data_IF_832059581026
#
_entry.id   IF_832059581026
#
_cell.length_a   1.000
_cell.length_b   1.000
_cell.length_c   1.000
_cell.angle_alpha   90.00
_cell.angle_beta   90.00
_cell.angle_gamma   90.00
#
_symmetry.space_group_name_H-M   'P 1'
#
loop_
_entity.id
_entity.type
_entity.pdbx_description
1 polymer ?
#
# COMPACT_ATOMS: atom_id res chain seq x y z
N UNK A 1 14.51 23.66 -28.12
CA UNK A 1 16.02 23.66 -29.32
C UNK A 1 16.80 22.91 -28.61
N UNK A 2 17.37 22.25 -29.28
CA UNK A 2 18.49 21.22 -28.78
C UNK A 2 19.93 22.07 -28.66
N UNK A 3 20.11 22.36 -27.60
CA UNK A 3 21.61 23.00 -27.68
C UNK A 3 22.82 21.86 -27.48
N UNK A 4 23.44 22.01 -28.07
CA UNK A 4 24.50 20.71 -28.86
C UNK A 4 25.12 21.33 -27.56
N UNK A 5 25.06 20.18 -26.56
CA UNK A 5 26.13 20.19 -25.58
C UNK A 5 27.69 20.10 -26.40
N UNK A 6 28.44 20.82 -25.85
CA UNK A 6 30.05 20.81 -26.84
C UNK A 6 30.35 19.15 -26.71
N UNK A 7 30.93 19.24 -27.69
CA UNK A 7 31.51 17.33 -27.94
C UNK A 7 32.71 17.71 -26.97
N UNK A 8 32.98 17.10 -26.08
CA UNK A 8 34.29 16.77 -25.61
C UNK A 8 35.47 16.58 -26.21
N UNK A 9 36.39 17.51 -26.65
CA UNK A 9 37.42 17.48 -27.32
C UNK A 9 38.64 16.80 -26.15
N UNK A 10 39.10 15.47 -26.57
CA UNK A 10 39.48 14.48 -25.44
C UNK A 10 41.31 15.25 -25.29
N UNK A 11 41.68 16.48 -25.94
CA UNK A 11 42.80 16.49 -26.61
C UNK A 11 43.99 17.25 -25.79
N UNK A 12 43.35 17.69 -24.48
CA UNK A 12 43.94 18.90 -23.98
C UNK A 12 44.36 19.09 -22.39
N UNK A 13 44.18 18.15 -21.71
CA UNK A 13 44.38 18.09 -20.64
C UNK A 13 43.86 17.29 -19.63
N UNK A 14 44.44 15.96 -18.81
CA UNK A 14 44.05 14.91 -18.30
C UNK A 14 43.17 15.27 -16.71
N UNK A 15 43.84 16.55 -16.35
CA UNK A 15 42.86 17.09 -15.25
C UNK A 15 41.40 17.17 -15.83
N UNK A 16 41.09 17.91 -16.87
CA UNK A 16 39.85 18.48 -17.82
C UNK A 16 38.91 16.63 -18.00
N UNK A 17 39.77 15.90 -18.46
CA UNK A 17 38.75 14.48 -18.93
C UNK A 17 37.98 14.33 -17.80
N UNK A 18 37.84 14.40 -16.44
CA UNK A 18 37.21 13.66 -15.80
C UNK A 18 35.80 14.34 -15.65
N UNK A 19 35.89 15.58 -16.38
CA UNK A 19 34.96 16.40 -16.99
C UNK A 19 34.05 16.30 -18.26
N UNK A 20 34.39 15.10 -18.45
CA UNK A 20 34.01 14.57 -20.52
C UNK A 20 33.37 13.29 -19.92
N UNK A 21 33.02 12.78 -19.02
CA UNK A 21 32.61 11.63 -18.72
C UNK A 21 31.07 11.74 -18.94
N UNK A 22 30.01 11.75 -19.71
CA UNK A 22 28.76 11.86 -19.62
C UNK A 22 27.69 10.56 -20.43
N UNK A 23 26.76 10.82 -20.18
CA UNK A 23 25.33 9.59 -20.43
C UNK A 23 25.35 9.70 -22.12
N UNK A 24 25.53 8.65 -22.78
CA UNK A 24 24.77 9.11 -24.23
C UNK A 24 23.17 9.22 -23.88
N UNK A 25 22.51 10.36 -24.82
CA UNK A 25 21.09 10.30 -25.57
C UNK A 25 20.58 8.79 -25.39
N UNK A 26 19.52 8.46 -24.59
CA UNK A 26 18.32 7.19 -24.66
C UNK A 26 17.14 7.75 -24.61
N UNK A 27 16.23 6.74 -25.56
CA UNK A 27 14.86 6.32 -25.14
C UNK A 27 14.47 5.17 -24.27
N UNK A 28 14.14 5.68 -22.95
CA UNK A 28 13.82 4.40 -22.26
C UNK A 28 12.33 4.80 -21.51
N UNK A 29 11.57 3.71 -21.20
CA UNK A 29 10.27 4.15 -20.79
C UNK A 29 9.55 5.24 -20.99
N UNK A 30 9.71 5.63 -22.77
CA UNK A 30 9.06 6.22 -23.17
C UNK A 30 8.98 7.56 -23.05
N UNK A 31 10.45 7.61 -22.67
CA UNK A 31 11.16 8.98 -21.98
C UNK A 31 12.74 9.37 -22.92
N UNK A 32 12.20 10.44 -23.64
CA UNK A 32 14.06 10.58 -23.85
C UNK A 32 14.78 11.47 -22.87
N UNK A 33 15.99 10.43 -22.83
CA UNK A 33 16.83 11.35 -22.02
C UNK A 33 18.42 11.77 -22.79
N UNK A 34 18.06 12.69 -22.62
CA UNK A 34 19.21 14.23 -23.92
C UNK A 34 20.77 13.73 -23.02
N UNK A 35 21.71 13.64 -23.51
CA UNK A 35 23.26 13.77 -23.05
C UNK A 35 23.06 14.52 -21.99
N UNK A 36 24.06 13.84 -21.17
CA UNK A 36 24.13 14.43 -19.17
C UNK A 36 25.32 14.33 -19.14
N UNK A 37 26.15 15.41 -18.38
CA UNK A 37 27.21 15.08 -17.84
C UNK A 37 26.82 14.31 -16.63
N UNK A 38 27.86 13.48 -16.39
CA UNK A 38 28.06 12.32 -15.29
C UNK A 38 28.37 13.18 -14.02
N UNK A 39 29.36 14.64 -14.00
CA UNK A 39 29.41 15.38 -12.73
C UNK A 39 28.94 16.59 -13.34
N UNK A 40 28.27 17.57 -12.29
CA UNK A 40 28.20 19.03 -12.64
C UNK A 40 29.79 19.51 -12.51
N UNK A 41 29.90 20.95 -12.90
CA UNK A 41 30.47 21.69 -12.38
C UNK A 41 31.19 21.77 -10.64
N UNK A 42 30.24 21.72 -10.17
CA UNK A 42 30.12 21.71 -8.71
C UNK A 42 31.15 19.89 -8.15
N UNK A 43 31.00 19.19 -9.14
CA UNK A 43 31.54 17.93 -8.43
C UNK A 43 30.43 17.12 -7.82
N UNK A 44 28.87 17.42 -8.06
CA UNK A 44 27.87 16.33 -7.79
C UNK A 44 27.07 15.62 -9.19
N UNK A 45 26.83 14.55 -8.57
CA UNK A 45 26.41 13.83 -9.96
C UNK A 45 25.18 14.74 -10.46
N UNK A 46 25.24 14.32 -11.88
CA UNK A 46 24.02 15.27 -12.51
C UNK A 46 23.05 14.53 -12.80
N UNK A 47 21.77 14.79 -11.96
CA UNK A 47 20.49 14.36 -12.40
C UNK A 47 19.56 15.13 -13.54
N UNK A 48 19.02 14.70 -14.57
CA UNK A 48 18.00 15.00 -15.44
C UNK A 48 16.90 14.97 -15.28
N UNK A 49 16.24 16.13 -15.29
CA UNK A 49 14.99 16.29 -15.27
C UNK A 49 13.83 16.22 -16.15
N UNK A 50 12.68 15.50 -16.60
CA UNK A 50 12.32 15.54 -17.82
C UNK A 50 10.81 15.09 -17.45
N UNK A 51 9.89 15.99 -18.59
CA UNK A 51 8.65 15.84 -18.33
C UNK A 51 7.95 14.13 -18.04
N UNK A 52 7.14 13.69 -17.75
CA UNK A 52 6.41 12.36 -17.94
C UNK A 52 5.74 11.95 -19.21
N UNK A 53 5.50 11.03 -19.85
CA UNK A 53 5.00 10.90 -20.92
C UNK A 53 3.77 11.10 -21.20
N UNK A 54 2.58 11.33 -22.09
CA UNK A 54 1.27 12.12 -22.18
C UNK A 54 1.07 13.58 -21.30
N UNK A 55 2.11 13.98 -20.50
CA UNK A 55 1.41 15.25 -20.28
C UNK A 55 1.97 16.14 -21.48
N UNK A 56 0.85 16.69 -21.89
CA UNK A 56 1.22 17.81 -22.50
C UNK A 56 1.29 19.16 -21.88
N UNK A 57 2.38 20.12 -22.18
CA UNK A 57 2.39 21.51 -21.60
C UNK A 57 1.37 22.28 -22.16
N UNK A 58 0.12 22.86 -21.89
CA UNK A 58 -0.59 23.67 -21.71
C UNK A 58 -0.11 25.29 -20.97
N UNK A 59 0.31 25.51 -21.63
CA UNK A 59 0.57 26.74 -21.37
C UNK A 59 0.93 27.80 -19.31
N UNK A 60 1.91 27.88 -19.69
CA UNK A 60 2.38 28.49 -18.38
C UNK A 60 1.69 29.71 -17.01
N UNK A 61 0.71 29.85 -16.99
CA UNK A 61 -0.12 30.91 -16.74
C UNK A 61 -1.44 30.15 -15.31
N UNK A 62 -1.40 28.71 -15.41
CA UNK A 62 -2.36 28.35 -14.16
C UNK A 62 -1.44 27.71 -12.39
N UNK A 63 -0.05 27.67 -12.91
CA UNK A 63 0.92 27.42 -11.86
C UNK A 63 0.31 25.51 -11.67
N UNK A 64 0.40 24.92 -12.20
CA UNK A 64 0.07 23.88 -12.95
C UNK A 64 1.75 22.79 -12.33
N UNK A 65 1.77 21.91 -11.52
CA UNK A 65 3.25 21.13 -11.21
C UNK A 65 2.95 20.27 -12.33
N UNK A 66 3.33 20.26 -13.39
CA UNK A 66 4.11 19.18 -14.23
C UNK A 66 4.94 17.80 -13.62
N UNK A 67 4.26 16.82 -13.27
CA UNK A 67 4.77 16.04 -13.58
C UNK A 67 6.27 15.46 -13.97
N UNK A 68 7.35 15.21 -13.39
CA UNK A 68 8.39 15.03 -13.83
C UNK A 68 9.08 13.31 -13.37
N UNK A 69 9.81 13.16 -14.52
CA UNK A 69 10.65 11.57 -14.60
C UNK A 69 11.94 12.03 -14.69
N UNK A 70 12.60 11.33 -13.04
CA UNK A 70 14.63 11.78 -13.30
C UNK A 70 15.47 10.63 -13.13
N UNK A 71 16.27 11.10 -13.47
CA UNK A 71 17.57 9.81 -13.99
C UNK A 71 19.10 10.18 -13.29
N UNK A 72 19.59 9.48 -13.03
CA UNK A 72 21.17 9.72 -12.67
C UNK A 72 22.24 9.84 -13.77
N UNK A 73 22.97 10.18 -14.26
CA UNK A 73 23.96 10.23 -14.63
C UNK A 73 24.98 10.04 -13.94
N UNK A 74 25.51 8.27 -13.67
CA UNK A 74 26.93 8.34 -12.76
C UNK A 74 28.35 8.03 -13.97
N UNK A 75 29.42 7.85 -13.40
CA UNK A 75 30.66 7.88 -13.66
C UNK A 75 31.25 6.54 -13.36
N UNK A 76 31.60 5.01 -14.03
CA UNK A 76 32.31 4.05 -13.65
C UNK A 76 32.60 4.00 -14.92
N UNK A 77 34.37 3.48 -14.26
CA UNK A 77 35.69 3.23 -15.14
C UNK A 77 35.55 4.52 -16.66
N UNK A 78 35.55 5.81 -16.18
CA UNK A 78 35.20 7.42 -16.47
C UNK A 78 34.57 7.19 -18.15
N UNK A 79 33.69 5.97 -18.09
CA UNK A 79 32.15 6.16 -18.80
C UNK A 79 30.85 6.56 -18.20
N UNK A 80 30.06 7.26 -18.74
CA UNK A 80 28.86 7.51 -18.16
C UNK A 80 28.09 6.34 -18.19
N UNK A 81 27.59 6.50 -17.17
CA UNK A 81 26.30 5.19 -17.29
C UNK A 81 25.01 5.71 -16.76
N UNK A 82 23.99 5.46 -17.63
CA UNK A 82 22.61 6.22 -16.87
C UNK A 82 22.37 4.99 -15.90
N UNK A 83 21.96 5.77 -15.07
CA UNK A 83 20.62 5.22 -13.73
C UNK A 83 19.31 4.26 -14.29
N UNK A 84 19.34 3.78 -13.87
CA UNK A 84 17.59 3.54 -13.92
C UNK A 84 16.49 4.35 -13.17
N UNK A 85 15.54 5.04 -14.55
CA UNK A 85 15.39 5.98 -14.50
C UNK A 85 13.79 5.98 -13.13
N UNK A 86 13.63 7.34 -12.63
CA UNK A 86 12.90 7.67 -11.49
C UNK A 86 11.25 7.95 -12.08
N UNK A 87 10.00 6.88 -11.77
CA UNK A 87 9.18 7.64 -12.79
C UNK A 87 8.07 7.54 -11.63
N UNK A 88 8.03 7.59 -10.84
CA UNK A 88 7.40 7.91 -9.03
C UNK A 88 6.10 8.76 -9.70
N UNK A 89 6.48 9.70 -9.99
CA UNK A 89 5.92 10.70 -10.26
C UNK A 89 5.12 11.24 -11.82
N UNK A 90 5.10 10.14 -12.44
CA UNK A 90 4.88 9.54 -13.75
C UNK A 90 3.40 8.79 -13.83
N UNK A 91 3.15 8.32 -12.58
CA UNK A 91 1.75 7.53 -12.51
C UNK A 91 1.00 8.50 -13.48
N UNK A 92 -0.40 7.39 -14.23
CA UNK A 92 -0.71 8.33 -14.99
C UNK A 92 -1.56 8.96 -14.10
N UNK A 93 -2.37 10.25 -14.43
CA UNK A 93 -3.51 10.81 -13.98
C UNK A 93 -5.10 10.12 -13.75
N UNK A 94 -4.96 8.80 -14.21
CA UNK A 94 -5.81 7.71 -14.07
C UNK A 94 -5.94 6.96 -12.81
N UNK A 95 -4.64 6.69 -12.68
CA UNK A 95 -3.68 5.97 -11.64
C UNK A 95 -4.15 6.83 -10.28
N UNK A 96 -3.90 7.98 -10.22
CA UNK A 96 -3.79 9.18 -8.95
C UNK A 96 -5.58 9.27 -8.78
N UNK A 97 -6.34 9.12 -9.88
CA UNK A 97 -7.72 9.70 -9.93
C UNK A 97 -8.14 8.73 -9.38
N UNK A 98 -8.28 6.88 -9.74
CA UNK A 98 -8.60 5.85 -9.51
C UNK A 98 -8.16 6.31 -7.63
N UNK A 99 -7.39 5.86 -7.03
CA UNK A 99 -6.87 6.23 -5.97
C UNK A 99 -7.70 7.34 -4.80
N UNK A 100 -7.80 8.66 -5.76
CA UNK A 100 -8.70 9.76 -5.13
C UNK A 100 -10.14 9.49 -4.77
N UNK A 101 -10.30 9.24 -6.04
CA UNK A 101 -12.31 8.42 -6.61
C UNK A 101 -12.27 7.34 -5.49
N UNK A 102 -11.75 6.18 -5.26
CA UNK A 102 -12.11 5.14 -4.30
C UNK A 102 -12.01 5.74 -2.77
N UNK A 103 -11.29 6.93 -2.25
CA UNK A 103 -10.78 7.06 -1.22
C UNK A 103 -12.08 8.28 -0.96
N UNK A 104 -12.26 8.98 -2.16
CA UNK A 104 -13.70 10.21 -1.67
C UNK A 104 -14.86 9.04 -1.60
N UNK A 105 -15.37 8.40 -2.40
CA UNK A 105 -16.14 7.57 -2.50
C UNK A 105 -16.55 6.81 -0.97
N UNK A 106 -15.47 6.03 -0.66
CA UNK A 106 -15.53 5.32 0.76
C UNK A 106 -15.56 6.82 1.83
N UNK A 107 -15.16 8.02 1.87
CA UNK A 107 -15.77 8.97 2.56
C UNK A 107 -17.20 9.40 2.33
N UNK A 108 -17.49 10.00 1.23
CA UNK A 108 -18.69 9.94 0.95
C UNK A 108 -20.10 9.33 1.49
N UNK A 109 -19.32 7.99 1.47
CA UNK A 109 -20.47 6.66 1.93
C UNK A 109 -20.32 6.95 3.47
N UNK A 110 -19.13 7.13 3.90
CA UNK A 110 -19.06 7.44 5.42
C UNK A 110 -20.16 8.21 5.84
N UNK A 111 -20.13 9.32 5.41
CA UNK A 111 -20.89 10.79 5.10
C UNK A 111 -22.33 10.69 5.24
N UNK A 112 -22.76 9.66 4.14
CA UNK A 112 -24.67 9.32 3.65
C UNK A 112 -24.44 8.19 4.37
N UNK A 113 -24.04 7.19 4.97
CA UNK A 113 -24.28 6.02 5.56
C UNK A 113 -24.83 7.10 7.24
N UNK A 114 -23.86 7.76 7.98
CA UNK A 114 -24.12 8.30 8.88
C UNK A 114 -24.56 9.47 9.60
N UNK A 115 -25.02 10.32 8.25
CA UNK A 115 -25.98 11.48 8.54
C UNK A 115 -27.50 11.25 7.72
N UNK A 116 -27.72 9.99 7.36
CA UNK A 116 -29.24 10.16 6.34
C UNK A 116 -30.12 9.57 7.57
N UNK A 117 -31.20 10.35 7.38
CA UNK A 117 -32.51 10.05 8.18
C UNK A 117 -33.13 8.39 7.43
N UNK A 118 -32.39 7.89 6.81
CA UNK A 118 -33.37 6.30 6.33
C UNK A 118 -33.76 5.56 7.56
N UNK A 119 -35.12 4.86 7.21
CA UNK A 119 -36.05 3.74 7.86
C UNK A 119 -34.03 2.81 7.68
N UNK A 120 -34.43 1.67 9.20
CA UNK A 120 -33.19 0.72 9.78
C UNK A 120 -33.56 -0.34 8.49
N UNK A 121 -34.40 -0.66 7.85
CA UNK A 121 -34.26 -1.73 7.01
C UNK A 121 -33.97 -0.91 5.67
N UNK A 122 -34.12 -0.13 4.71
CA UNK A 122 -33.61 0.78 3.86
C UNK A 122 -31.85 1.34 4.07
N UNK A 123 -31.68 1.27 5.30
CA UNK A 123 -30.25 1.24 5.55
C UNK A 123 -29.95 -0.04 5.73
N UNK A 124 -30.04 -1.24 5.72
CA UNK A 124 -29.62 -2.60 6.27
C UNK A 124 -29.49 -3.30 4.53
N UNK A 125 -30.32 -2.58 3.48
CA UNK A 125 -30.46 -2.82 1.95
C UNK A 125 -29.28 -2.65 1.39
N UNK A 126 -29.09 -1.16 1.56
CA UNK A 126 -28.26 -0.01 0.99
C UNK A 126 -26.97 -0.63 1.54
N UNK A 127 -26.73 -0.95 3.19
CA UNK A 127 -25.59 -2.17 3.46
C UNK A 127 -24.99 -2.78 3.13
N UNK A 128 -25.57 -3.70 2.64
CA UNK A 128 -25.65 -4.87 2.16
C UNK A 128 -24.73 -5.52 0.63
N UNK A 129 -25.51 -4.39 -0.13
CA UNK A 129 -25.05 -4.03 -1.64
C UNK A 129 -23.85 -3.43 -1.56
N UNK A 130 -23.58 -2.16 -0.89
CA UNK A 130 -22.77 -1.44 -0.57
C UNK A 130 -21.47 -2.02 -0.05
N UNK A 131 -21.64 -2.35 0.85
CA UNK A 131 -20.41 -3.33 1.81
C UNK A 131 -20.07 -4.24 0.46
N UNK A 132 -20.66 -5.26 -0.01
CA UNK A 132 -20.36 -5.81 -0.96
C UNK A 132 -19.72 -5.54 -2.30
N UNK A 133 -20.22 -4.69 -2.83
CA UNK A 133 -19.81 -4.02 -4.00
C UNK A 133 -18.47 -3.42 -3.92
N UNK A 134 -18.62 -2.18 -2.26
CA UNK A 134 -17.04 -1.59 -2.36
C UNK A 134 -15.93 -2.33 -1.55
N UNK A 135 -15.78 -3.27 -0.80
CA UNK A 135 -15.09 -5.44 -0.67
C UNK A 135 -14.96 -5.00 -1.86
N UNK A 136 -15.52 -5.14 -2.69
CA UNK A 136 -15.08 -6.05 -3.79
C UNK A 136 -13.97 -5.27 -4.85
N UNK A 137 -14.69 -3.57 -4.77
CA UNK A 137 -13.63 -2.53 -5.68
C UNK A 137 -12.73 -2.65 -4.93
N UNK A 138 -12.51 -2.10 -3.66
CA UNK A 138 -10.92 -2.14 -2.89
C UNK A 138 -10.38 -3.48 -3.19
N UNK A 139 -10.55 -4.93 -2.72
CA UNK A 139 -10.17 -5.55 -2.42
C UNK A 139 -9.34 -6.11 -3.65
N UNK A 140 -9.90 -5.78 -4.71
CA UNK A 140 -9.90 -6.44 -6.38
C UNK A 140 -8.86 -5.37 -6.62
N UNK A 141 -8.70 -4.26 -6.96
CA UNK A 141 -7.87 -3.14 -6.68
C UNK A 141 -6.57 -3.51 -6.52
N UNK A 142 -6.43 -3.50 -4.87
CA UNK A 142 -5.51 -3.85 -4.03
C UNK A 142 -4.70 -4.82 -4.70
N UNK A 143 -5.56 -6.06 -4.87
CA UNK A 143 -5.11 -7.13 -5.90
C UNK A 143 -4.70 -7.10 -7.06
N UNK A 144 -5.23 -5.93 -7.81
CA UNK A 144 -4.97 -6.06 -9.15
C UNK A 144 -3.27 -5.23 -9.08
N UNK A 145 -3.30 -4.35 -8.44
CA UNK A 145 -2.07 -3.71 -8.23
C UNK A 145 -1.01 -4.03 -7.65
N UNK A 146 -0.65 -5.40 -6.37
CA UNK A 146 -0.41 -6.06 -6.05
C UNK A 146 0.52 -7.35 -6.92
N UNK A 147 -0.02 -7.81 -7.97
CA UNK A 147 0.58 -8.55 -8.84
C UNK A 147 1.94 -8.61 -9.04
N UNK A 148 2.41 -9.45 -9.59
CA UNK A 148 4.04 -9.38 -9.67
C UNK A 148 4.60 -9.18 -11.13
N UNK A 149 3.60 -8.96 -12.05
CA UNK A 149 3.81 -8.11 -13.52
C UNK A 149 4.06 -6.69 -13.37
N UNK A 150 3.56 -6.23 -11.91
CA UNK A 150 3.66 -4.69 -11.61
C UNK A 150 5.62 -4.53 -10.82
N UNK A 151 5.81 -5.39 -10.70
CA UNK A 151 7.15 -5.39 -9.96
C UNK A 151 8.30 -4.74 -10.52
N UNK A 152 8.14 -4.66 -11.87
CA UNK A 152 9.07 -3.21 -12.60
C UNK A 152 8.69 -2.17 -12.45
N UNK A 153 7.30 -1.69 -12.08
CA UNK A 153 7.08 -0.17 -11.83
C UNK A 153 7.52 0.05 -10.89
N UNK A 154 7.10 -0.81 -9.50
CA UNK A 154 7.10 -0.49 -8.27
C UNK A 154 8.72 -0.53 -8.01
N UNK A 155 9.60 -1.40 -8.86
CA UNK A 155 11.21 -1.01 -8.13
C UNK A 155 11.75 0.56 -8.51
N UNK A 156 11.08 1.09 -9.75
CA UNK A 156 11.38 2.37 -10.02
C UNK A 156 11.22 3.64 -9.27
N UNK A 157 9.31 3.38 -8.14
CA UNK A 157 9.34 4.34 -7.58
C UNK A 157 10.67 5.30 -5.94
N UNK A 158 10.18 6.23 -6.25
CA UNK A 158 11.31 6.62 -5.17
C UNK A 158 10.90 7.87 -3.89
N UNK A 159 11.29 7.47 -2.69
CA UNK A 159 12.05 6.76 -1.94
C UNK A 159 11.21 5.11 -2.25
N UNK A 160 11.78 4.07 -2.50
CA UNK A 160 11.10 3.01 -2.74
C UNK A 160 10.04 2.44 -1.50
N UNK A 161 9.22 1.41 -1.28
CA UNK A 161 8.56 1.48 -0.86
C UNK A 161 7.05 2.49 -0.24
N UNK A 162 7.42 3.97 -0.84
CA UNK A 162 6.49 4.86 -0.09
C UNK A 162 5.23 4.92 -1.01
N UNK A 163 4.87 4.68 -2.08
CA UNK A 163 3.34 4.23 -2.80
C UNK A 163 3.16 2.48 -1.79
N UNK A 164 3.86 1.65 -2.04
CA UNK A 164 3.56 0.71 -0.93
C UNK A 164 2.65 0.81 0.75
N UNK A 165 3.15 1.66 1.41
CA UNK A 165 3.20 2.95 2.79
C UNK A 165 1.73 3.27 2.35
N UNK A 166 1.73 4.26 0.87
CA UNK A 166 0.49 4.65 0.74
C UNK A 166 -0.89 3.95 0.73
N UNK A 167 -0.41 2.62 -0.33
CA UNK A 167 -1.51 1.56 -0.48
C UNK A 167 -1.91 0.59 0.84
N UNK A 168 -1.01 0.36 1.86
CA UNK A 168 -1.45 0.03 3.30
C UNK A 168 -2.37 1.29 4.17
N UNK A 169 -1.86 2.05 4.02
CA UNK A 169 -2.37 3.42 4.44
C UNK A 169 -4.47 3.20 4.00
N UNK A 170 -4.26 3.08 2.77
CA UNK A 170 -5.99 3.17 1.96
C UNK A 170 -6.76 1.82 2.14
N UNK A 171 -5.56 0.89 2.22
CA UNK A 171 -6.59 -0.13 2.90
C UNK A 171 -6.98 -0.47 4.26
N UNK A 172 -5.99 0.23 4.84
CA UNK A 172 -5.91 0.74 6.91
C UNK A 172 -6.95 1.00 6.75
N UNK A 173 -7.37 2.54 6.09
CA UNK A 173 -8.75 3.21 6.46
C UNK A 173 -9.94 2.75 5.89
N UNK A 174 -9.66 1.78 4.73
CA UNK A 174 -10.81 1.20 4.21
C UNK A 174 -11.94 0.01 5.22
N UNK A 175 -10.53 -0.93 5.60
CA UNK A 175 -10.51 -1.92 6.65
C UNK A 175 -11.37 -1.22 8.21
N UNK A 176 -10.84 0.11 8.90
CA UNK A 176 -11.46 0.39 9.24
C UNK A 176 -12.70 1.32 9.16
N UNK A 177 -13.41 1.62 8.36
CA UNK A 177 -14.34 1.92 7.88
C UNK A 177 -15.81 0.90 7.48
N UNK A 178 -15.53 -0.08 6.86
CA UNK A 178 -15.39 -1.54 6.92
C UNK A 178 -15.94 -2.46 8.24
N UNK A 179 -15.22 -1.95 9.29
CA UNK A 179 -15.55 -2.37 10.33
C UNK A 179 -16.39 -1.64 11.29
N UNK A 180 -16.43 -0.38 11.35
CA UNK A 180 -18.02 0.54 11.68
C UNK A 180 -19.05 0.60 10.87
N UNK A 181 -18.77 -0.12 9.97
CA UNK A 181 -19.89 -0.46 9.00
C UNK A 181 -21.05 -1.65 9.50
N UNK A 182 -19.91 -3.66 9.58
CA UNK A 182 -20.21 -4.39 9.96
C UNK A 182 -21.17 -4.31 11.34
N UNK A 183 -19.83 -3.43 12.34
CA UNK A 183 -20.75 -2.89 13.55
C UNK A 183 -22.05 -2.68 13.62
N UNK A 184 -22.15 -1.73 12.81
CA UNK A 184 -23.42 -0.94 12.92
C UNK A 184 -24.60 -2.26 12.24
N UNK A 185 -24.14 -2.89 11.06
CA UNK A 185 -25.23 -3.72 10.82
C UNK A 185 -25.65 -4.77 11.63
N UNK A 186 -24.72 -5.51 12.56
CA UNK A 186 -24.70 -6.24 13.49
C UNK A 186 -25.84 -5.94 14.77
N UNK A 187 -25.25 -4.57 15.28
CA UNK A 187 -25.93 -3.81 16.12
C UNK A 187 -27.11 -3.55 15.87
N UNK A 188 -28.06 -3.43 14.42
CA UNK A 188 -28.99 -3.05 14.05
C UNK A 188 -29.79 -4.29 13.64
N UNK A 189 -29.22 -5.12 13.49
CA UNK A 189 -30.02 -7.00 13.41
C UNK A 189 -29.92 -7.15 15.16
N UNK A 190 -29.50 -6.50 16.19
CA UNK A 190 -29.10 -7.13 17.49
C UNK A 190 -28.62 -8.55 17.62
N UNK A 191 -27.43 -8.92 16.48
CA UNK A 191 -26.48 -9.72 16.44
C UNK A 191 -25.61 -9.07 17.30
N UNK A 192 -24.95 -10.47 18.38
CA UNK A 192 -23.86 -10.03 18.60
C UNK A 192 -22.64 -10.65 18.49
N UNK A 193 -22.68 -11.31 16.79
CA UNK A 193 -21.51 -12.14 16.42
C UNK A 193 -21.83 -12.45 15.06
N UNK A 194 -20.72 -12.20 14.20
CA UNK A 194 -20.75 -11.88 12.80
C UNK A 194 -19.44 -12.39 12.36
N UNK A 195 -19.77 -12.71 11.52
CA UNK A 195 -17.69 -12.91 10.29
C UNK A 195 -18.22 -12.27 8.92
N UNK A 196 -17.43 -11.74 8.49
CA UNK A 196 -17.00 -11.47 7.13
C UNK A 196 -15.80 -12.22 6.63
N UNK A 197 -15.79 -12.61 5.63
CA UNK A 197 -14.33 -13.20 4.70
C UNK A 197 -14.47 -13.07 3.37
N UNK A 198 -12.77 -12.64 3.12
CA UNK A 198 -12.79 -12.36 1.51
C UNK A 198 -11.46 -12.49 1.30
N UNK A 199 -11.47 -13.27 -0.08
CA UNK A 199 -9.89 -13.93 -0.56
C UNK A 199 -9.97 -13.26 -1.96
N UNK A 200 -8.72 -12.49 -2.00
CA UNK A 200 -8.27 -12.96 -3.77
C UNK A 200 -6.97 -13.24 -3.68
N UNK A 201 -6.34 -13.51 -4.55
CA UNK A 201 -4.97 -13.78 -5.23
C UNK A 201 -3.84 -13.77 -3.95
N UNK A 202 -3.65 -11.95 -3.53
CA UNK A 202 -2.74 -11.29 -2.94
C UNK A 202 -3.39 -10.69 -1.66
N UNK A 203 -4.57 -10.50 -1.63
CA UNK A 203 -5.06 -10.24 -0.48
C UNK A 203 -6.06 -11.28 0.49
N UNK A 204 -5.87 -11.12 1.85
CA UNK A 204 -7.01 -11.68 2.60
C UNK A 204 -7.57 -11.07 3.52
N UNK A 205 -9.00 -11.21 3.44
CA UNK A 205 -9.48 -9.94 4.60
C UNK A 205 -10.54 -11.12 5.84
N UNK A 206 -10.49 -10.80 6.98
CA UNK A 206 -11.50 -11.56 7.50
C UNK A 206 -11.92 -10.25 8.62
N UNK A 207 -12.78 -10.30 9.00
CA UNK A 207 -13.26 -9.82 10.02
C UNK A 207 -15.07 -10.39 11.14
N UNK A 208 -14.08 -10.52 12.05
CA UNK A 208 -15.12 -11.22 13.30
C UNK A 208 -15.69 -10.09 14.21
N UNK A 209 -16.66 -10.41 14.78
CA UNK A 209 -17.30 -9.43 15.97
C UNK A 209 -17.95 -11.02 16.71
N UNK A 210 -17.40 -10.64 18.03
CA UNK A 210 -17.30 -11.76 19.16
C UNK A 210 -17.85 -11.06 20.16
N UNK A 211 -18.11 -11.76 21.12
CA UNK A 211 -18.70 -11.46 22.73
C UNK A 211 -17.89 -11.26 23.17
N UNK A 212 -16.82 -11.00 24.15
CA UNK A 212 -15.53 -10.80 24.99
C UNK A 212 -15.80 -12.35 25.88
N UNK A 213 -16.60 -12.46 26.70
CA UNK A 213 -17.10 -13.70 27.06
C UNK A 213 -16.60 -15.12 26.25
N UNK A 214 -17.25 -14.72 25.31
CA UNK A 214 -16.78 -16.36 24.13
C UNK A 214 -15.80 -16.21 23.20
N UNK A 215 -14.63 -15.39 23.59
CA UNK A 215 -13.75 -15.12 22.64
C UNK A 215 -12.23 -15.83 23.42
N UNK A 216 -11.84 -16.69 22.81
CA UNK A 216 -11.13 -17.86 22.83
C UNK A 216 -9.90 -17.88 22.27
N UNK A 217 -9.70 -16.67 21.08
CA UNK A 217 -8.73 -16.49 20.67
C UNK A 217 -9.01 -16.49 19.15
N UNK A 218 -8.24 -16.50 17.86
CA UNK A 218 -8.13 -16.47 16.85
C UNK A 218 -7.08 -17.13 16.07
N UNK A 219 -6.92 -17.78 15.10
CA UNK A 219 -6.04 -18.54 14.49
C UNK A 219 -6.33 -18.13 12.95
N UNK A 220 -5.48 -17.55 12.21
CA UNK A 220 -5.59 -16.62 10.94
C UNK A 220 -4.02 -17.23 10.28
N UNK A 221 -5.04 -18.04 8.77
CA UNK A 221 -5.69 -18.48 8.42
C UNK A 221 -5.96 -19.76 9.57
N UNK A 222 -8.19 -19.46 9.75
CA UNK A 222 -7.88 -21.06 10.27
C UNK A 222 -8.13 -22.75 9.25
N UNK A 223 -9.03 -23.38 9.37
CA UNK A 223 -9.41 -24.39 8.87
C UNK A 223 -10.66 -24.02 7.89
N UNK A 224 -11.14 -23.41 8.16
CA UNK A 224 -12.82 -22.49 7.52
C UNK A 224 -11.65 -21.64 6.32
N UNK A 225 -10.92 -21.20 6.92
CA UNK A 225 -10.45 -20.11 6.33
C UNK A 225 -9.72 -20.91 4.87
N UNK A 226 -9.15 -22.04 5.34
CA UNK A 226 -8.42 -22.96 4.37
C UNK A 226 -9.36 -23.11 2.92
N UNK A 227 -10.60 -23.36 3.19
CA UNK A 227 -11.24 -23.85 2.38
C UNK A 227 -12.20 -23.04 1.62
N UNK A 228 -12.54 -21.67 2.04
CA UNK A 228 -13.46 -20.63 1.45
C UNK A 228 -12.10 -19.33 1.07
N UNK A 229 -10.92 -19.73 1.16
CA UNK A 229 -10.06 -18.37 1.09
C UNK A 229 -8.71 -19.03 0.13
N UNK A 230 -8.64 -20.00 -0.20
CA UNK A 230 -7.72 -20.48 -0.65
C UNK A 230 -5.93 -20.45 -0.52
N UNK A 231 -6.37 -19.85 1.34
CA UNK A 231 -5.27 -19.64 2.18
C UNK A 231 -4.48 -20.73 2.52
N UNK A 232 -3.13 -20.99 2.41
CA UNK A 232 -2.58 -22.27 2.99
C UNK A 232 -2.07 -21.86 3.98
N UNK A 233 -1.97 -22.69 5.00
CA UNK A 233 -1.57 -22.84 6.50
C UNK A 233 -0.10 -22.16 6.38
N UNK A 234 0.33 -22.38 5.40
CA UNK A 234 1.78 -21.49 4.99
C UNK A 234 2.43 -20.68 3.91
N UNK A 235 3.17 -19.87 4.01
CA UNK A 235 3.65 -18.90 5.47
C UNK A 235 2.92 -17.68 5.94
N UNK A 236 2.82 -17.78 7.18
CA UNK A 236 1.94 -16.57 7.88
C UNK A 236 0.30 -16.77 8.52
N UNK A 237 0.39 -17.60 9.39
CA UNK A 237 -0.27 -18.34 10.24
C UNK A 237 -0.06 -17.16 11.49
N UNK A 238 -0.95 -16.33 11.77
CA UNK A 238 -1.14 -15.49 13.42
C UNK A 238 -2.11 -16.39 14.21
N UNK A 239 -1.47 -16.45 15.36
CA UNK A 239 -2.58 -17.02 16.54
C UNK A 239 -2.73 -15.88 17.72
N UNK A 240 -3.38 -15.76 18.09
CA UNK A 240 -3.55 -14.63 19.09
C UNK A 240 -4.65 -15.48 19.99
N UNK A 241 -4.08 -15.50 21.28
CA UNK A 241 -4.60 -16.31 22.34
C UNK A 241 -4.55 -15.42 23.64
N UNK A 242 -6.13 -14.37 23.99
CA UNK A 242 -6.58 -13.79 24.96
C UNK A 242 -5.23 -14.39 25.95
N UNK A 243 -4.68 -13.56 26.98
CA UNK A 243 -4.17 -13.69 28.19
C UNK A 243 -4.91 -13.21 29.06
N UNK A 244 -5.09 -13.51 30.64
CA UNK A 244 -5.48 -13.30 31.66
C UNK A 244 -5.30 -11.56 32.07
N UNK A 245 -4.78 -11.19 31.25
CA UNK A 245 -4.59 -9.42 31.76
C UNK A 245 -5.66 -9.20 30.83
N UNK A 246 -5.27 -9.55 29.32
CA UNK A 246 -6.64 -8.87 28.80
C UNK A 246 -7.81 -8.93 28.55
N UNK A 247 -8.34 -10.43 29.30
CA UNK A 247 -9.79 -10.98 29.58
C UNK A 247 -10.00 -9.98 30.66
N UNK A 248 -9.23 -9.71 31.67
CA UNK A 248 -9.77 -8.52 33.15
C UNK A 248 -9.33 -7.02 32.50
N UNK A 249 -8.95 -6.76 31.26
CA UNK A 249 -8.92 -5.54 31.24
C UNK A 249 -10.23 -5.31 29.97
N UNK A 250 -10.26 -6.10 29.42
CA UNK A 250 -12.04 -6.27 28.43
C UNK A 250 -12.96 -5.85 29.52
N UNK A 251 -13.02 -6.81 30.41
CA UNK A 251 -13.97 -6.79 30.96
C UNK A 251 -14.46 -6.00 32.22
N UNK A 252 -13.39 -5.04 32.52
CA UNK A 252 -13.53 -3.99 33.44
C UNK A 252 -13.34 -2.45 32.17
N UNK A 253 -13.73 -2.57 31.02
CA UNK A 253 -14.08 -1.92 30.13
C UNK A 253 -15.51 -1.47 29.64
N UNK A 254 -16.25 -2.71 29.91
CA UNK A 254 -17.88 -2.91 29.73
C UNK A 254 -17.98 -3.10 27.86
N UNK A 255 -17.01 -3.56 27.58
CA UNK A 255 -16.74 -3.40 26.04
C UNK A 255 -18.08 -4.73 25.66
N UNK A 256 -19.01 -4.43 24.91
CA UNK A 256 -19.99 -5.39 24.28
C UNK A 256 -19.78 -6.00 23.33
N UNK A 257 -18.84 -6.04 22.40
CA UNK A 257 -18.33 -6.83 21.12
C UNK A 257 -16.72 -6.35 20.96
N UNK A 258 -15.89 -7.24 21.07
CA UNK A 258 -14.79 -7.22 20.02
C UNK A 258 -14.79 -7.51 18.54
N UNK A 259 -14.67 -6.65 18.15
CA UNK A 259 -14.16 -6.63 16.38
C UNK A 259 -12.61 -6.93 16.38
N UNK A 260 -12.40 -8.08 15.40
CA UNK A 260 -11.37 -8.44 15.29
C UNK A 260 -11.31 -8.49 13.37
N UNK A 261 -10.19 -7.29 12.82
CA UNK A 261 -10.11 -7.58 11.30
C UNK A 261 -8.95 -7.81 11.39
N UNK A 262 -8.39 -8.75 10.73
CA UNK A 262 -7.28 -9.53 9.65
C UNK A 262 -7.58 -9.26 8.23
N UNK A 263 -5.56 -8.75 7.84
CA UNK A 263 -5.41 -8.56 6.55
C UNK A 263 -4.33 -9.62 6.25
N UNK A 264 -4.42 -10.15 5.44
CA UNK A 264 -2.89 -10.89 4.97
C UNK A 264 -2.92 -10.61 3.60
N UNK A 265 -1.53 -10.09 2.62
CA UNK A 265 -1.37 -9.42 2.04
C UNK A 265 -0.01 -10.52 1.24
N UNK A 266 -0.07 -11.56 0.43
CA UNK A 266 0.52 -12.21 0.52
C UNK A 266 2.26 -12.20 -0.27
N UNK A 267 2.01 -11.39 -1.18
CA UNK A 267 2.76 -10.80 -2.36
C UNK A 267 3.22 -9.21 -1.62
N UNK A 268 2.80 -8.89 -0.77
CA UNK A 268 3.04 -6.95 -0.56
C UNK A 268 4.21 -7.01 0.28
N UNK A 269 4.95 -7.63 0.53
CA UNK A 269 6.41 -7.57 1.31
C UNK A 269 7.45 -7.04 0.20
N UNK A 270 7.20 -7.91 -0.48
CA UNK A 270 8.51 -7.26 -2.01
C UNK A 270 8.17 -5.40 -2.23
N UNK A 271 6.72 -5.12 -2.25
CA UNK A 271 6.68 -3.54 -2.21
C UNK A 271 7.19 -3.20 -1.39
N UNK A 272 7.54 -3.28 0.16
CA UNK A 272 8.36 -2.88 0.69
C UNK A 272 9.48 -2.36 1.20
N UNK A 273 9.75 -1.29 1.70
CA UNK A 273 11.60 -1.01 1.92
C UNK A 273 11.49 -0.75 3.50
N UNK A 274 12.67 -1.01 4.03
CA UNK A 274 13.49 -0.26 5.22
C UNK A 274 14.58 -0.18 4.47
N UNK A 275 14.89 1.09 5.07
CA UNK A 275 16.25 1.69 4.60
C UNK A 275 17.45 0.79 5.73
N UNK A 276 17.13 0.43 6.74
CA UNK A 276 17.82 -0.34 8.09
C UNK A 276 18.65 -1.63 7.22
N UNK A 277 18.15 -2.16 6.41
CA UNK A 277 18.39 -3.55 5.70
C UNK A 277 18.77 -3.93 4.36
N UNK A 278 18.95 -1.91 3.59
CA UNK A 278 19.38 -1.91 2.86
C UNK A 278 18.80 -2.77 1.40
N UNK A 279 19.11 -2.20 -0.16
CA UNK A 279 18.34 -2.87 -0.57
C UNK A 279 18.58 -4.33 -1.60
N UNK A 280 19.37 -5.13 -0.35
CA UNK A 280 19.25 -6.58 -0.98
C UNK A 280 18.35 -7.45 0.22
N UNK A 281 18.80 -6.67 1.08
CA UNK A 281 17.28 -7.75 2.15
C UNK A 281 15.85 -7.44 2.12
N UNK A 282 15.34 -8.34 1.53
CA UNK A 282 14.12 -8.46 0.92
C UNK A 282 13.42 -8.98 1.87
N UNK A 283 11.62 -8.23 2.49
CA UNK A 283 10.57 -9.05 3.29
C UNK A 283 10.35 -9.93 2.14
N UNK A 284 10.45 -10.95 2.29
CA UNK A 284 10.43 -12.55 1.51
C UNK A 284 8.73 -13.44 2.66
N UNK A 285 7.97 -12.89 3.66
CA UNK A 285 7.13 -13.34 3.89
C UNK A 285 6.13 -12.49 3.64
N UNK A 286 4.74 -12.99 3.30
CA UNK A 286 3.60 -12.13 3.75
C UNK A 286 3.20 -11.25 4.64
N UNK A 287 3.10 -10.16 4.80
CA UNK A 287 2.67 -9.68 5.43
C UNK A 287 1.16 -9.62 6.05
N UNK A 288 0.94 -9.69 7.47
CA UNK A 288 0.15 -10.00 8.01
C UNK A 288 -0.56 -9.17 8.72
N UNK A 289 -1.52 -8.46 8.96
CA UNK A 289 -2.13 -7.09 9.77
C UNK A 289 -3.03 -7.25 10.55
N UNK A 290 -3.54 -7.79 12.01
CA UNK A 290 -4.49 -7.54 12.90
C UNK A 290 -5.08 -6.47 13.16
N UNK A 291 -6.26 -5.85 14.02
CA UNK A 291 -6.33 -4.49 13.88
C UNK A 291 -7.84 -5.23 15.01
N UNK A 292 -7.61 -4.57 15.93
CA UNK A 292 -8.17 -4.92 16.93
C UNK A 292 -9.50 -3.66 17.31
N UNK A 293 -11.18 -3.68 17.37
CA UNK A 293 -11.86 -2.63 17.92
C UNK A 293 -12.93 -3.20 19.19
N UNK A 294 -12.97 -2.10 20.35
CA UNK A 294 -13.99 -2.19 20.96
C UNK A 294 -15.16 -1.59 20.48
N UNK A 295 -16.41 -2.61 21.07
CA UNK A 295 -17.88 -1.63 21.33
C UNK A 295 -17.91 -1.20 22.80
N UNK A 296 -18.14 -0.06 22.61
CA UNK A 296 -18.48 0.08 23.80
C UNK A 296 -19.79 1.39 24.03
N UNK A 297 -20.88 1.45 24.78
CA UNK A 297 -21.80 1.96 24.61
C UNK A 297 -22.88 2.10 22.87
N UNK A 298 -22.40 1.07 22.19
CA UNK A 298 -22.77 1.02 20.67
C UNK A 298 -21.57 1.36 20.31
N UNK A 299 -20.57 2.20 20.39
CA UNK A 299 -19.73 3.39 19.48
C UNK A 299 -18.48 2.04 19.20
N UNK A 300 -17.89 2.07 18.02
CA UNK A 300 -16.41 1.29 17.78
C UNK A 300 -15.32 1.93 18.10
N UNK A 301 -14.61 1.82 19.21
CA UNK A 301 -13.26 2.12 19.34
C UNK A 301 -11.75 1.96 18.69
N UNK A 302 -10.91 1.90 18.27
CA UNK A 302 -9.95 0.54 18.25
C UNK A 302 -8.95 0.91 19.40
N UNK A 303 -8.92 -1.05 20.04
CA UNK A 303 -8.54 -1.21 21.23
C UNK A 303 -7.31 -0.71 21.47
N UNK A 304 -6.77 -0.36 22.74
CA UNK A 304 -5.65 0.30 23.46
C UNK A 304 -5.28 -0.53 24.14
N UNK A 305 -5.88 -2.04 24.52
CA UNK A 305 -5.89 -2.80 25.07
C UNK A 305 -4.38 -3.83 24.46
N UNK A 306 -3.20 -3.59 25.15
CA UNK A 306 -2.00 -4.57 24.53
C UNK A 306 -2.64 -5.94 24.32
N UNK A 307 -1.94 -6.46 22.94
CA UNK A 307 -2.60 -7.85 23.03
C UNK A 307 -0.79 -8.40 22.28
N UNK A 308 -0.65 -9.54 23.35
CA UNK A 308 0.46 -10.32 22.99
C UNK A 308 0.05 -11.37 21.69
N UNK A 309 0.75 -10.88 20.59
CA UNK A 309 0.30 -11.30 19.28
C UNK A 309 1.47 -12.76 18.94
N UNK A 310 1.68 -13.69 18.95
CA UNK A 310 2.57 -14.81 18.79
C UNK A 310 2.74 -14.60 17.05
N UNK A 311 3.35 -14.28 16.42
CA UNK A 311 3.16 -14.61 14.77
C UNK A 311 4.39 -15.54 14.54
N UNK A 312 4.04 -16.69 14.38
CA UNK A 312 4.82 -17.69 13.94
C UNK A 312 5.50 -17.80 12.68
N UNK A 313 6.40 -17.15 12.59
CA UNK A 313 7.07 -16.73 11.39
C UNK A 313 7.47 -17.87 10.59
N UNK A 314 6.98 -19.13 9.90
CA UNK A 314 7.28 -20.86 9.17
C UNK A 314 8.19 -20.24 8.21
N UNK A 315 9.63 -19.97 8.24
CA UNK A 315 10.73 -19.99 7.11
C UNK A 315 10.38 -21.10 6.94
N UNK A 316 9.98 -21.39 5.63
CA UNK A 316 10.35 -22.74 4.80
C UNK A 316 11.57 -22.36 4.27
N UNK A 317 12.86 -23.22 4.22
CA UNK A 317 13.81 -23.09 4.06
C UNK A 317 13.66 -23.07 1.84
N UNK A 318 14.18 -22.24 1.57
CA UNK A 318 13.95 -22.40 0.18
C UNK A 318 15.53 -22.88 -0.52
N UNK A 319 15.55 -24.25 -0.39
CA UNK A 319 16.55 -24.89 -0.88
C UNK A 319 16.93 -24.45 -2.58
#
# INVERSE_FOLDING_TARGET
MPSSLPECNYLTNRHLAKHCVQCKEEVRESVTWSRTPAITEEGIVAELSVPCPGYTITDNSSGTIIPQAKRKCNSVDDVGVWDSPYIDKCLTPSFLDFSAKSLSTILELQDSLFNTHVTSQQKADVLEYTESSITTLNMTFADSITITDNDKAWNKTRPLGQLADKLLQVVDQFTSVFSLSLHHHLSSLQLKQGSFRRSLENIGMKVISVVPKDFHGIILPDASDLADLGMTEEPATISFTPNKEFIRKINQLAVDNLMLVTLRLNTFSRLLYDPRYGQHDNINTPLVKIKMYESIDGFLHPSNVPFETTMTLLFSNVS
#
